data_IF_662559174568
#
_entry.id   IF_662559174568
#
_cell.length_a   1.000
_cell.length_b   1.000
_cell.length_c   1.000
_cell.angle_alpha   90.00
_cell.angle_beta   90.00
_cell.angle_gamma   90.00
#
_symmetry.space_group_name_H-M   'P 1'
#
loop_
_entity.id
_entity.type
_entity.pdbx_description
1 polymer ?
#
# COMPACT_ATOMS: atom_id res chain seq x y z
N UNK A 1 24.98 8.47 1.17
CA UNK A 1 24.93 7.05 1.16
C UNK A 1 26.96 6.72 1.34
N UNK A 2 27.71 6.22 2.12
CA UNK A 2 28.95 6.96 2.98
C UNK A 2 29.08 5.62 3.43
N UNK A 3 30.63 5.02 3.66
CA UNK A 3 30.95 4.07 4.64
C UNK A 3 32.45 4.35 5.31
N UNK A 4 32.40 3.32 6.18
CA UNK A 4 34.01 2.90 7.44
C UNK A 4 33.58 1.78 8.31
N UNK A 5 34.45 1.55 8.64
CA UNK A 5 35.58 0.26 8.46
C UNK A 5 36.06 -0.67 9.22
N UNK A 6 36.95 -1.28 9.72
CA UNK A 6 37.22 -2.49 10.22
C UNK A 6 38.79 -2.71 11.09
N UNK A 7 38.87 -3.02 12.36
CA UNK A 7 39.59 -4.08 11.96
C UNK A 7 39.37 -5.72 12.60
N UNK A 8 40.37 -6.86 12.65
CA UNK A 8 39.56 -8.03 13.47
C UNK A 8 41.01 -8.49 14.14
N UNK A 9 40.93 -9.47 15.04
CA UNK A 9 41.11 -10.27 16.09
C UNK A 9 40.18 -11.99 16.13
N UNK A 10 41.05 -12.81 16.66
CA UNK A 10 40.54 -14.38 16.73
C UNK A 10 39.80 -14.49 18.11
N UNK A 11 38.48 -15.80 17.86
CA UNK A 11 39.00 -16.68 18.71
C UNK A 11 37.60 -16.86 20.48
N UNK A 12 36.89 -17.64 20.40
CA UNK A 12 35.94 -17.98 21.50
C UNK A 12 34.50 -18.13 21.73
N UNK A 13 33.93 -18.94 22.03
CA UNK A 13 32.51 -19.27 22.51
C UNK A 13 32.23 -18.20 23.65
N UNK A 14 30.51 -17.89 24.21
CA UNK A 14 29.62 -18.69 24.23
C UNK A 14 28.63 -18.00 24.12
N UNK A 15 26.81 -17.95 24.31
CA UNK A 15 25.91 -17.03 23.82
C UNK A 15 25.11 -16.28 25.14
N UNK A 16 24.99 -14.72 24.20
CA UNK A 16 23.43 -14.61 24.79
C UNK A 16 23.07 -13.49 23.89
N UNK A 17 21.54 -13.15 23.50
CA UNK A 17 21.49 -12.53 22.30
C UNK A 17 21.11 -10.75 22.22
N UNK A 18 20.94 -10.10 21.41
CA UNK A 18 20.37 -9.00 21.21
C UNK A 18 19.97 -8.37 20.12
N UNK A 19 19.27 -7.42 19.58
CA UNK A 19 18.50 -6.65 18.01
C UNK A 19 19.27 -6.97 17.06
N UNK A 20 19.11 -7.25 16.09
CA UNK A 20 19.77 -7.32 14.24
C UNK A 20 18.78 -5.76 13.83
N UNK A 21 20.38 -5.08 14.05
CA UNK A 21 20.23 -3.66 13.53
C UNK A 21 20.91 -4.34 11.89
N UNK A 22 19.95 -3.65 11.18
CA UNK A 22 20.21 -3.64 9.81
C UNK A 22 21.25 -2.63 9.53
N UNK A 23 22.25 -2.75 8.56
CA UNK A 23 23.60 -1.60 8.50
C UNK A 23 23.88 -2.29 7.37
N UNK A 24 24.03 -1.15 6.40
CA UNK A 24 24.39 -1.38 4.90
C UNK A 24 25.91 -1.14 5.08
N UNK A 25 27.23 -1.84 4.68
CA UNK A 25 28.23 -2.14 4.58
C UNK A 25 28.99 -2.36 3.25
N UNK A 26 29.46 -0.95 2.67
CA UNK A 26 30.26 -1.27 1.59
C UNK A 26 31.62 -1.56 1.48
N UNK A 27 32.23 -2.01 1.28
CA UNK A 27 33.34 -2.64 0.74
C UNK A 27 34.03 -1.57 -0.75
N UNK A 28 34.99 -0.92 -0.87
CA UNK A 28 36.17 -0.37 -1.66
C UNK A 28 37.01 -1.57 -2.17
N UNK A 29 36.93 -2.24 -2.71
CA UNK A 29 38.38 -2.33 -3.50
C UNK A 29 38.25 -2.25 -4.35
N UNK A 30 38.93 -1.93 -5.77
CA UNK A 30 38.90 -1.58 -7.12
C UNK A 30 38.49 -1.82 -8.34
N UNK A 31 37.51 -1.01 -9.03
CA UNK A 31 36.96 -1.38 -10.26
C UNK A 31 35.55 -1.99 -10.29
N UNK A 32 34.43 -1.14 -10.97
CA UNK A 32 32.94 -1.57 -11.34
C UNK A 32 32.14 -1.60 -10.20
N UNK A 33 31.60 -0.73 -10.12
CA UNK A 33 30.76 -0.76 -9.06
C UNK A 33 29.08 -1.33 -9.73
N UNK A 34 28.72 -2.63 -9.63
CA UNK A 34 27.30 -2.68 -10.08
C UNK A 34 26.54 -2.95 -8.85
N UNK A 35 25.66 -2.31 -9.24
CA UNK A 35 24.23 -1.81 -7.64
C UNK A 35 23.64 -3.44 -7.60
N UNK A 36 24.12 -4.14 -6.64
CA UNK A 36 23.38 -5.59 -5.78
C UNK A 36 22.49 -4.69 -4.34
N UNK A 37 21.81 -4.98 -4.79
CA UNK A 37 20.78 -4.66 -3.11
C UNK A 37 20.76 -6.42 -2.33
N UNK A 38 21.01 -5.77 -0.61
CA UNK A 38 21.08 -7.67 0.18
C UNK A 38 19.42 -7.87 0.57
N UNK A 39 19.84 -9.87 0.23
CA UNK A 39 18.97 -10.31 0.95
C UNK A 39 18.61 -10.24 2.45
N UNK A 40 17.14 -10.56 2.36
CA UNK A 40 16.80 -10.81 3.86
C UNK A 40 15.84 -12.71 4.13
N UNK A 41 16.62 -13.41 4.75
CA UNK A 41 16.26 -14.55 4.50
C UNK A 41 15.12 -14.67 5.65
N UNK A 42 14.29 -15.93 5.46
CA UNK A 42 13.33 -16.11 6.70
C UNK A 42 12.95 -17.90 6.00
N UNK A 43 12.82 -18.79 6.95
CA UNK A 43 13.01 -20.39 6.20
C UNK A 43 11.43 -20.06 6.03
N UNK A 44 11.00 -20.95 4.90
CA UNK A 44 9.38 -21.27 4.37
C UNK A 44 9.04 -22.30 4.91
N UNK A 45 7.18 -22.53 4.44
CA UNK A 45 6.83 -23.37 4.26
C UNK A 45 5.87 -23.48 3.17
N UNK A 46 5.43 -23.56 2.13
CA UNK A 46 4.30 -23.39 1.50
C UNK A 46 3.53 -24.25 1.49
N UNK A 47 1.96 -23.38 1.66
CA UNK A 47 0.78 -24.75 2.08
C UNK A 47 -0.44 -24.00 0.94
N UNK A 48 -0.77 -24.51 -0.20
CA UNK A 48 -1.83 -24.68 -1.06
C UNK A 48 -2.97 -24.70 -0.05
N UNK A 49 -3.52 -23.77 0.57
CA UNK A 49 -5.61 -23.48 0.14
C UNK A 49 -5.66 -22.33 0.85
N UNK A 50 -5.09 -20.77 0.45
CA UNK A 50 -5.65 -19.77 0.63
C UNK A 50 -6.06 -18.38 0.04
N UNK A 51 -6.62 -19.03 -1.25
CA UNK A 51 -6.98 -18.58 -2.61
C UNK A 51 -8.19 -17.41 -2.34
N UNK A 52 -8.93 -17.12 -1.63
CA UNK A 52 -10.13 -16.34 -0.82
C UNK A 52 -9.70 -15.22 0.13
N UNK A 53 -8.26 -14.82 0.17
CA UNK A 53 -7.99 -13.46 1.28
C UNK A 53 -6.67 -13.08 0.39
N UNK A 54 -6.59 -12.48 -0.90
CA UNK A 54 -5.49 -12.11 -1.47
C UNK A 54 -5.71 -10.15 -1.23
N UNK A 55 -4.70 -9.74 -0.44
CA UNK A 55 -4.73 -8.12 -0.13
C UNK A 55 -3.38 -7.49 -0.46
N UNK A 56 -3.35 -6.43 -0.47
CA UNK A 56 -2.65 -4.80 -0.79
C UNK A 56 -2.26 -4.15 -0.12
N UNK A 57 -1.11 -4.24 0.28
CA UNK A 57 -0.70 -2.47 0.98
C UNK A 57 0.13 -1.92 -0.21
N UNK A 58 -0.20 -0.54 0.05
CA UNK A 58 0.57 0.18 -1.17
C UNK A 58 1.24 1.23 -0.80
N UNK A 59 2.25 1.73 -0.73
CA UNK A 59 3.17 2.90 -0.50
C UNK A 59 3.28 3.53 -2.19
N UNK A 60 2.78 4.93 -1.71
CA UNK A 60 2.61 5.86 -2.90
C UNK A 60 3.13 6.82 -2.86
N UNK A 61 4.02 7.28 -3.25
CA UNK A 61 5.03 8.74 -3.91
C UNK A 61 4.23 9.13 -5.19
N UNK A 62 3.66 10.28 -4.99
CA UNK A 62 3.75 10.82 -6.46
C UNK A 62 2.31 11.06 -6.90
N UNK A 63 1.83 11.17 -8.58
CA UNK A 63 0.83 11.15 -9.66
C UNK A 63 0.10 9.92 -10.27
N UNK A 64 1.07 8.84 -10.09
CA UNK A 64 0.37 8.19 -10.41
C UNK A 64 -0.55 6.73 -9.85
N UNK A 65 -1.98 7.01 -10.40
CA UNK A 65 -3.31 6.75 -10.02
C UNK A 65 -3.37 5.15 -9.95
N UNK A 66 -2.94 4.73 -8.60
CA UNK A 66 -3.63 3.49 -7.99
C UNK A 66 -5.01 3.76 -7.85
N UNK A 67 -5.49 4.46 -7.66
CA UNK A 67 -6.87 4.53 -7.39
C UNK A 67 -7.34 3.51 -8.32
N UNK A 68 -6.86 3.19 -9.72
CA UNK A 68 -7.94 2.66 -10.77
C UNK A 68 -7.80 0.90 -10.33
N UNK A 69 -6.51 0.57 -9.29
CA UNK A 69 -6.45 -0.50 -8.50
C UNK A 69 -7.76 -0.95 -7.57
N UNK A 70 -7.67 -0.24 -6.99
CA UNK A 70 -9.26 -0.19 -6.02
C UNK A 70 -10.39 -0.51 -6.46
N UNK A 71 -10.73 0.25 -7.11
CA UNK A 71 -12.15 0.36 -8.00
C UNK A 71 -12.18 -1.17 -8.95
N UNK A 72 -11.21 -1.63 -9.47
CA UNK A 72 -11.27 -2.11 -10.50
C UNK A 72 -11.35 -3.54 -9.23
N UNK A 73 -10.53 -3.81 -8.27
CA UNK A 73 -10.60 -4.91 -7.29
C UNK A 73 -12.06 -4.85 -6.79
N UNK A 74 -12.87 -3.92 -6.44
CA UNK A 74 -14.44 -3.88 -6.25
C UNK A 74 -14.94 -4.31 -7.15
N UNK A 75 -14.91 -3.85 -8.25
CA UNK A 75 -15.71 -4.08 -9.31
C UNK A 75 -15.39 -5.52 -10.17
N UNK A 76 -14.71 -6.14 -9.81
CA UNK A 76 -14.36 -7.12 -10.07
C UNK A 76 -14.82 -8.62 -9.10
N UNK A 77 -14.28 -8.20 -7.76
CA UNK A 77 -14.69 -9.34 -6.64
C UNK A 77 -15.58 -8.68 -5.51
N UNK A 78 -16.49 -8.26 -5.85
CA UNK A 78 -17.02 -7.25 -4.97
C UNK A 78 -16.46 -6.88 -3.65
N UNK A 79 -17.70 -6.90 -2.71
CA UNK A 79 -17.09 -6.40 -1.18
C UNK A 79 -16.02 -7.67 -0.71
N UNK A 80 -15.22 -6.97 0.34
CA UNK A 80 -14.30 -7.80 0.93
C UNK A 80 -14.37 -8.60 2.22
N UNK A 81 -15.49 -7.86 2.81
CA UNK A 81 -16.43 -7.85 4.16
C UNK A 81 -17.80 -7.43 4.47
N UNK A 82 -18.10 -7.58 5.42
CA UNK A 82 -19.71 -7.37 5.64
C UNK A 82 -19.88 -5.40 5.81
N UNK A 83 -19.18 -5.24 6.11
CA UNK A 83 -19.18 -4.02 7.10
C UNK A 83 -17.90 -3.07 6.64
N UNK A 84 -16.61 -3.42 6.63
CA UNK A 84 -15.70 -2.89 6.38
C UNK A 84 -15.54 -2.67 4.76
N UNK A 85 -14.91 -1.20 4.78
CA UNK A 85 -14.74 -0.49 3.56
C UNK A 85 -13.63 -1.54 2.56
N UNK A 86 -13.92 -1.77 1.59
CA UNK A 86 -12.96 -2.47 0.68
C UNK A 86 -11.40 -1.77 0.22
N UNK A 87 -11.53 -0.97 0.25
CA UNK A 87 -10.32 -0.16 0.03
C UNK A 87 -10.38 0.90 1.05
N UNK A 88 -9.21 1.33 1.73
CA UNK A 88 -9.00 2.57 2.94
C UNK A 88 -7.75 3.14 1.71
N UNK A 89 -7.69 4.63 2.18
CA UNK A 89 -6.21 5.12 2.18
C UNK A 89 -5.83 5.97 3.31
N UNK A 90 -4.99 5.44 3.85
CA UNK A 90 -4.61 6.18 5.01
C UNK A 90 -3.35 7.86 4.95
N UNK A 91 -3.43 8.34 5.89
CA UNK A 91 -2.45 9.86 5.67
C UNK A 91 -2.72 11.00 4.65
N UNK A 92 -3.92 10.46 3.59
CA UNK A 92 -4.18 11.31 2.50
C UNK A 92 -5.79 11.01 2.80
N UNK A 93 -6.41 12.65 1.94
CA UNK A 93 -7.49 12.45 1.57
C UNK A 93 -8.11 11.33 0.24
N UNK A 94 -8.89 11.32 -0.11
CA UNK A 94 -9.55 10.71 -1.45
C UNK A 94 -9.63 11.65 -2.63
N UNK A 95 -8.50 12.18 -2.87
CA UNK A 95 -8.70 13.31 -4.22
C UNK A 95 -8.62 12.61 -5.21
N UNK A 96 -8.39 11.31 -5.31
CA UNK A 96 -8.58 10.63 -6.60
C UNK A 96 -9.32 9.78 -6.99
N UNK A 97 -10.56 9.72 -5.43
CA UNK A 97 -11.80 9.14 -5.97
C UNK A 97 -12.11 7.55 -6.43
N UNK A 98 -13.20 7.55 -6.97
CA UNK A 98 -13.11 6.04 -7.74
C UNK A 98 -12.65 6.19 -9.52
N UNK A 99 -12.21 6.96 -9.77
CA UNK A 99 -11.99 7.14 -11.07
C UNK A 99 -12.80 7.68 -11.60
N UNK A 100 -13.19 6.43 -13.13
CA UNK A 100 -14.56 6.49 -13.85
C UNK A 100 -15.60 5.56 -13.19
N UNK A 101 -15.53 4.58 -11.98
CA UNK A 101 -16.29 3.75 -11.58
C UNK A 101 -17.39 4.53 -11.21
N UNK A 102 -18.15 3.92 -10.32
CA UNK A 102 -19.66 4.30 -9.57
C UNK A 102 -18.84 5.05 -7.87
N UNK A 103 -19.29 6.15 -7.70
CA UNK A 103 -19.11 6.38 -6.34
C UNK A 103 -18.58 5.76 -4.96
N UNK A 104 -19.35 4.48 -5.10
CA UNK A 104 -19.47 3.57 -3.66
C UNK A 104 -18.02 2.61 -3.91
N UNK A 105 -17.12 2.91 -4.98
CA UNK A 105 -15.78 2.35 -5.40
C UNK A 105 -14.89 3.39 -4.61
N UNK A 106 -15.12 4.11 -4.36
CA UNK A 106 -14.67 5.22 -3.45
C UNK A 106 -13.61 4.74 -2.29
N UNK A 107 -11.62 4.97 -2.20
CA UNK A 107 -11.14 4.23 -0.77
C UNK A 107 -12.04 5.63 -0.19
N UNK A 108 -11.93 4.61 1.23
CA UNK A 108 -12.37 5.70 2.65
C UNK A 108 -11.06 6.35 3.03
N UNK A 109 -11.34 7.58 3.39
CA UNK A 109 -9.68 8.64 3.31
C UNK A 109 -9.66 8.34 5.27
N UNK A 110 -8.19 7.92 5.63
CA UNK A 110 -8.32 8.19 7.25
C UNK A 110 -6.68 9.23 7.40
N UNK A 111 -7.53 10.84 7.36
CA UNK A 111 -6.40 11.76 7.85
C UNK A 111 -5.16 11.43 8.47
N UNK A 112 -5.61 11.16 9.62
CA UNK A 112 -4.60 10.79 10.73
C UNK A 112 -4.98 9.40 11.36
N UNK A 113 -3.96 8.72 11.01
CA UNK A 113 -4.37 6.98 11.53
C UNK A 113 -4.43 7.14 12.91
N UNK A 114 -4.01 8.13 13.73
CA UNK A 114 -3.88 8.16 15.40
C UNK A 114 -5.53 8.19 15.65
N UNK A 115 -6.25 9.14 14.97
CA UNK A 115 -7.73 9.55 15.08
C UNK A 115 -8.62 8.03 14.77
N UNK A 116 -7.99 7.42 13.84
CA UNK A 116 -8.74 6.69 13.22
C UNK A 116 -9.82 7.03 12.58
N UNK A 117 -10.49 6.37 12.58
CA UNK A 117 -12.12 6.88 11.89
C UNK A 117 -12.87 7.58 12.56
N UNK A 118 -12.90 8.32 11.81
CA UNK A 118 -13.31 10.54 12.82
C UNK A 118 -14.89 10.32 12.33
N UNK A 119 -15.84 10.63 13.39
CA UNK A 119 -17.00 11.22 13.36
C UNK A 119 -17.91 9.31 13.84
N UNK A 120 -17.45 8.97 14.24
CA UNK A 120 -18.15 7.42 13.92
C UNK A 120 -18.73 7.45 15.54
N UNK A 121 -19.66 8.29 16.23
CA UNK A 121 -19.94 8.58 17.33
C UNK A 121 -21.23 9.57 16.96
N UNK A 122 -22.36 9.62 16.99
CA UNK A 122 -23.42 10.65 16.92
C UNK A 122 -23.23 11.64 18.07
N UNK A 123 -23.32 13.15 18.08
CA UNK A 123 -23.63 14.16 18.78
C UNK A 123 -25.00 13.46 19.34
N UNK A 124 -26.03 12.89 18.87
CA UNK A 124 -27.42 13.10 19.39
C UNK A 124 -27.78 11.31 20.36
N UNK A 125 -28.32 10.88 21.18
CA UNK A 125 -28.66 9.75 21.34
C UNK A 125 -29.67 8.75 20.56
N UNK A 126 -29.17 7.35 20.49
CA UNK A 126 -29.55 6.82 19.37
C UNK A 126 -31.34 6.83 19.21
N UNK A 127 -32.31 6.81 20.00
CA UNK A 127 -33.60 7.19 19.30
C UNK A 127 -33.81 8.30 18.69
N UNK A 128 -33.09 9.74 18.77
CA UNK A 128 -33.06 10.68 17.94
C UNK A 128 -32.33 10.27 16.15
N UNK A 129 -31.20 9.40 16.62
CA UNK A 129 -30.18 8.94 15.30
C UNK A 129 -31.79 7.78 14.38
N UNK A 130 -32.51 7.11 15.22
CA UNK A 130 -33.55 6.25 14.82
C UNK A 130 -34.28 6.91 14.03
N UNK A 131 -35.25 7.93 14.74
CA UNK A 131 -35.75 8.81 14.00
C UNK A 131 -35.72 9.53 13.10
N UNK A 132 -34.49 10.16 12.69
CA UNK A 132 -33.85 10.87 11.85
C UNK A 132 -33.77 9.85 10.86
N UNK A 133 -32.89 8.72 10.86
CA UNK A 133 -32.85 7.91 9.70
C UNK A 133 -34.37 7.40 8.67
N UNK A 134 -34.93 6.89 10.01
CA UNK A 134 -36.72 6.91 9.45
C UNK A 134 -37.46 7.99 8.80
N UNK A 135 -36.94 8.51 9.16
CA UNK A 135 -37.73 10.08 8.29
C UNK A 135 -36.91 9.90 6.89
N UNK A 136 -36.09 9.94 6.67
CA UNK A 136 -34.73 9.71 5.49
C UNK A 136 -35.27 8.54 4.43
N UNK A 137 -35.24 7.63 5.34
CA UNK A 137 -36.19 6.28 4.07
C UNK A 137 -37.06 6.41 3.83
N UNK A 138 -38.38 7.46 4.75
CA UNK A 138 -39.68 7.60 4.25
C UNK A 138 -39.74 8.84 3.12
N UNK A 139 -39.07 9.77 3.38
CA UNK A 139 -38.45 11.05 1.85
C UNK A 139 -37.80 9.97 0.76
N UNK A 140 -37.06 9.33 0.81
CA UNK A 140 -36.54 8.52 -0.12
C UNK A 140 -36.83 7.75 -0.77
N UNK A 141 -37.88 6.91 -0.13
CA UNK A 141 -39.06 6.13 -0.81
C UNK A 141 -39.61 6.78 -1.55
N UNK A 142 -40.18 8.08 -1.50
CA UNK A 142 -41.46 8.79 -2.73
C UNK A 142 -40.34 9.20 -3.72
N UNK A 143 -38.83 9.23 -3.51
CA UNK A 143 -38.01 9.80 -4.85
C UNK A 143 -37.74 8.68 -5.69
N UNK A 144 -36.80 7.65 -5.12
CA UNK A 144 -36.30 6.56 -5.82
C UNK A 144 -37.00 5.96 -6.67
N UNK A 145 -38.80 5.74 -6.33
CA UNK A 145 -39.38 5.38 -7.23
C UNK A 145 -40.15 6.24 -8.46
N UNK A 146 -39.21 7.21 -8.87
CA UNK A 146 -39.81 8.39 -9.56
C UNK A 146 -38.37 8.45 -10.24
N UNK A 147 -37.44 8.99 -9.61
CA UNK A 147 -36.05 9.00 -10.41
C UNK A 147 -35.51 7.74 -10.40
N UNK A 148 -35.32 7.04 -12.08
CA UNK A 148 -34.37 5.52 -12.19
C UNK A 148 -33.04 6.63 -11.83
N UNK A 149 -32.14 7.43 -11.26
CA UNK A 149 -31.26 7.76 -11.37
C UNK A 149 -30.36 7.07 -10.65
N UNK A 150 -29.12 6.69 -10.66
CA UNK A 150 -28.38 5.55 -10.54
C UNK A 150 -27.45 6.27 -9.40
N UNK A 151 -27.54 7.93 -9.23
CA UNK A 151 -26.95 8.23 -8.43
C UNK A 151 -27.53 8.11 -6.84
N UNK A 152 -29.02 8.39 -7.10
CA UNK A 152 -29.72 8.62 -5.81
C UNK A 152 -29.54 6.85 -5.00
N UNK A 153 -29.55 6.10 -6.02
CA UNK A 153 -29.48 4.93 -5.15
C UNK A 153 -27.94 4.82 -4.73
N UNK A 154 -27.05 5.16 -5.53
CA UNK A 154 -25.60 5.13 -4.86
C UNK A 154 -25.34 5.68 -3.43
N UNK A 155 -26.35 6.98 -3.66
CA UNK A 155 -25.98 7.78 -2.29
C UNK A 155 -26.80 6.82 -1.06
N UNK A 156 -27.52 6.44 -1.42
CA UNK A 156 -28.74 5.51 -0.23
C UNK A 156 -27.84 4.44 0.05
N UNK A 157 -27.24 3.41 -1.04
CA UNK A 157 -26.49 2.44 -0.97
C UNK A 157 -25.16 2.64 0.02
N UNK A 158 -24.51 4.52 0.28
CA UNK A 158 -23.65 4.65 1.23
C UNK A 158 -24.21 4.79 2.12
N UNK A 159 -25.11 5.47 2.46
CA UNK A 159 -25.69 5.80 3.75
C UNK A 159 -25.90 4.75 4.66
N UNK A 160 -26.73 3.43 4.15
CA UNK A 160 -26.84 2.40 4.64
C UNK A 160 -25.57 1.35 4.96
N UNK A 161 -24.53 1.31 4.05
CA UNK A 161 -23.20 0.91 4.28
C UNK A 161 -22.30 1.59 5.76
N UNK A 162 -23.02 3.05 5.79
CA UNK A 162 -22.45 3.73 6.65
C UNK A 162 -22.99 3.19 8.08
N UNK A 163 -23.99 3.83 8.48
CA UNK A 163 -24.78 3.26 9.22
C UNK A 163 -24.66 1.65 9.74
N UNK A 164 -24.80 0.71 8.94
CA UNK A 164 -23.63 -0.62 9.28
C UNK A 164 -22.67 -0.66 9.64
N UNK A 165 -21.45 0.15 9.47
CA UNK A 165 -20.33 0.15 9.65
C UNK A 165 -20.11 0.68 11.42
N UNK A 166 -21.28 1.92 10.91
CA UNK A 166 -20.72 2.82 12.76
C UNK A 166 -21.47 1.85 13.99
N UNK A 167 -22.53 0.99 13.51
CA UNK A 167 -23.22 -0.27 14.66
C UNK A 167 -22.21 -1.18 14.43
N UNK A 168 -20.97 -1.59 14.00
CA UNK A 168 -20.41 -3.01 13.97
C UNK A 168 -19.25 -2.80 14.74
N UNK A 169 -19.07 -3.65 15.13
CA UNK A 169 -17.81 -4.06 16.05
C UNK A 169 -16.59 -4.05 15.52
N UNK A 170 -16.80 -4.15 14.07
CA UNK A 170 -15.37 -3.81 13.63
C UNK A 170 -14.98 -2.14 13.10
N UNK A 171 -15.69 -0.94 13.59
CA UNK A 171 -15.07 0.05 13.94
C UNK A 171 -13.86 -0.21 14.55
N UNK A 172 -13.63 -1.10 15.59
CA UNK A 172 -12.34 -1.48 16.88
C UNK A 172 -11.00 -1.88 15.48
N UNK A 173 -11.04 -2.17 14.20
CA UNK A 173 -10.02 -2.06 13.50
C UNK A 173 -9.67 -1.08 13.05
N UNK A 174 -10.23 0.13 12.98
CA UNK A 174 -9.64 1.56 12.74
C UNK A 174 -8.77 2.07 14.02
N UNK A 175 -8.71 1.42 15.33
CA UNK A 175 -8.56 2.08 16.68
C UNK A 175 -6.64 1.16 17.17
N UNK A 176 -5.57 2.03 16.74
CA UNK A 176 -4.50 1.45 16.59
C UNK A 176 -4.15 1.44 18.46
N UNK A 177 -4.87 2.49 18.77
CA UNK A 177 -4.74 2.67 20.64
C UNK A 177 -4.47 1.17 20.99
N UNK A 178 -5.71 0.28 21.05
CA UNK A 178 -5.97 -0.79 21.29
C UNK A 178 -4.59 -1.87 20.78
N UNK A 179 -3.42 -1.50 20.44
CA UNK A 179 -2.57 -2.30 20.13
C UNK A 179 -1.38 -2.37 21.32
N UNK A 180 -0.93 -3.33 21.73
CA UNK A 180 0.21 -3.21 22.74
C UNK A 180 1.37 -2.26 22.49
N UNK A 181 1.54 -1.83 23.72
CA UNK A 181 2.48 -0.76 23.87
C UNK A 181 3.91 -1.29 22.94
N UNK A 182 4.28 -2.40 23.26
CA UNK A 182 5.71 -3.08 22.18
C UNK A 182 5.58 -2.71 20.87
N UNK A 183 4.08 -3.22 19.83
CA UNK A 183 3.88 -3.06 18.98
C UNK A 183 3.83 -1.82 18.13
N UNK A 184 3.19 -0.79 19.42
CA UNK A 184 2.92 0.48 18.87
C UNK A 184 4.34 0.96 18.68
N UNK A 185 5.67 1.12 19.82
CA UNK A 185 7.03 1.40 19.72
C UNK A 185 7.82 0.55 18.52
N UNK A 186 7.89 -0.40 18.07
CA UNK A 186 8.23 -1.06 17.01
C UNK A 186 8.19 -0.14 15.75
N UNK A 187 6.92 0.17 15.78
CA UNK A 187 6.23 0.97 14.64
C UNK A 187 6.83 2.66 14.62
N UNK A 188 6.99 2.88 16.05
CA UNK A 188 7.25 4.36 16.29
C UNK A 188 6.29 5.14 15.53
N UNK A 189 6.41 6.79 16.09
CA UNK A 189 5.33 8.00 16.32
C UNK A 189 5.62 8.47 14.86
N UNK A 190 6.02 8.09 13.80
CA UNK A 190 6.06 8.79 12.60
C UNK A 190 4.45 8.73 12.50
N UNK A 191 4.27 9.32 10.99
CA UNK A 191 2.52 9.52 10.61
C UNK A 191 2.78 7.91 9.61
N UNK A 192 3.84 8.13 9.39
CA UNK A 192 4.19 6.65 8.53
C UNK A 192 4.05 5.28 8.97
N UNK A 193 4.84 5.33 10.01
CA UNK A 193 4.70 4.40 10.93
C UNK A 193 3.26 3.54 11.84
N UNK A 194 2.77 5.01 12.40
CA UNK A 194 1.15 4.84 12.97
C UNK A 194 0.47 4.35 11.51
N UNK A 195 0.20 4.79 10.02
CA UNK A 195 0.11 4.67 9.04
C UNK A 195 0.09 2.92 8.71
N UNK A 196 1.03 2.45 8.92
CA UNK A 196 1.38 1.05 8.97
C UNK A 196 0.91 0.37 9.28
N UNK A 197 0.71 0.61 11.12
CA UNK A 197 0.43 -0.35 11.73
C UNK A 197 -1.23 -0.62 12.37
N UNK A 198 -1.82 1.21 11.12
CA UNK A 198 -3.28 1.02 10.69
C UNK A 198 -3.57 -0.03 9.95
N UNK A 199 -2.73 0.00 8.82
CA UNK A 199 -2.94 -0.38 7.32
C UNK A 199 -2.91 -2.10 8.00
N UNK A 200 -1.68 -2.97 8.90
CA UNK A 200 -1.72 -3.81 9.05
C UNK A 200 -3.35 -4.78 9.87
N UNK A 201 -3.78 -3.34 10.70
CA UNK A 201 -5.06 -4.19 11.34
C UNK A 201 -6.05 -4.02 10.47
N UNK A 202 -6.45 -2.90 9.42
CA UNK A 202 -7.21 -3.29 8.72
C UNK A 202 -7.37 -4.50 7.57
N UNK A 203 -5.39 -5.14 7.37
CA UNK A 203 -5.71 -6.16 6.31
C UNK A 203 -6.05 -7.23 7.85
N UNK A 204 -5.36 -7.20 8.77
CA UNK A 204 -5.86 -8.51 9.66
C UNK A 204 -7.15 -8.69 9.72
N UNK A 205 -8.36 -7.48 9.52
CA UNK A 205 -9.96 -7.64 9.54
C UNK A 205 -10.26 -7.62 8.33
N UNK A 206 -9.94 -7.71 7.21
CA UNK A 206 -10.06 -8.36 5.94
C UNK A 206 -10.47 -7.23 5.09
N UNK A 207 -9.88 -5.72 5.35
CA UNK A 207 -9.63 -5.35 4.18
C UNK A 207 -9.08 -5.44 2.96
N UNK A 208 -9.34 -5.22 2.06
CA UNK A 208 -8.46 -5.82 0.95
C UNK A 208 -7.14 -5.39 0.34
N UNK A 209 -7.56 -4.21 0.19
CA UNK A 209 -6.68 -3.09 0.14
C UNK A 209 -6.52 -1.77 0.70
N UNK A 210 -5.17 -1.27 1.17
CA UNK A 210 -4.74 -0.43 2.32
C UNK A 210 -3.40 0.62 0.96
N UNK A 211 -4.00 2.05 1.15
CA UNK A 211 -2.91 2.87 1.07
C UNK A 211 -2.61 3.76 2.39
N UNK A 212 -1.21 3.81 2.13
CA UNK A 212 -0.36 4.92 3.08
C UNK A 212 0.58 5.61 2.35
N UNK A 213 0.08 6.76 2.25
CA UNK A 213 0.64 8.19 2.01
C UNK A 213 2.08 8.37 2.57
N UNK A 214 3.11 8.83 2.16
CA UNK A 214 4.49 9.08 2.26
C UNK A 214 4.84 10.37 1.87
N UNK A 215 4.79 11.63 2.38
CA UNK A 215 4.76 12.96 1.84
C UNK A 215 6.79 13.17 2.46
N UNK A 216 6.76 14.20 1.41
CA UNK A 216 8.32 14.75 1.72
C UNK A 216 8.89 14.16 1.03
N UNK A 217 8.94 13.30 -0.11
CA UNK A 217 9.75 12.69 -0.92
C UNK A 217 10.39 12.92 -2.25
N UNK A 218 9.17 14.11 -2.81
CA UNK A 218 9.53 15.07 -3.63
C UNK A 218 10.83 16.36 -3.19
N UNK A 219 11.41 15.70 -2.77
CA UNK A 219 13.06 16.23 -2.77
C UNK A 219 13.69 17.50 -4.02
N UNK A 220 13.76 18.58 -3.55
CA UNK A 220 14.51 19.61 -4.51
C UNK A 220 15.63 20.03 -4.55
N UNK A 221 16.60 19.85 -3.16
CA UNK A 221 17.69 20.31 -3.17
C UNK A 221 17.99 19.59 -1.76
N UNK A 222 19.23 19.18 -1.43
CA UNK A 222 19.80 18.45 -0.18
C UNK A 222 19.14 16.95 0.03
N UNK A 223 19.56 16.80 -1.11
CA UNK A 223 18.84 15.09 -1.28
C UNK A 223 19.40 14.43 -0.15
N UNK A 224 20.66 14.27 -0.28
CA UNK A 224 21.71 13.80 0.43
C UNK A 224 21.26 13.96 1.54
N UNK A 225 21.50 15.03 2.53
CA UNK A 225 20.77 15.40 3.87
C UNK A 225 19.54 14.65 4.31
N UNK A 226 18.71 15.05 3.72
CA UNK A 226 17.26 14.98 3.39
C UNK A 226 16.77 13.09 3.44
N UNK A 227 17.74 12.73 2.87
CA UNK A 227 17.24 10.88 2.76
C UNK A 227 17.99 10.56 3.53
N UNK A 228 19.13 10.81 4.79
CA UNK A 228 19.53 10.35 5.68
C UNK A 228 18.36 10.37 6.73
N UNK A 229 17.80 11.77 6.84
CA UNK A 229 16.67 11.61 7.88
C UNK A 229 15.35 11.24 7.63
N UNK A 230 14.75 10.81 6.05
CA UNK A 230 13.58 9.98 5.83
C UNK A 230 13.54 8.66 5.49
N UNK A 231 14.99 8.52 5.11
CA UNK A 231 15.38 6.81 4.64
C UNK A 231 14.96 6.02 5.85
N UNK A 232 15.69 5.86 6.88
CA UNK A 232 15.82 5.65 8.20
C UNK A 232 14.53 5.28 8.80
N UNK A 233 13.67 6.24 9.00
CA UNK A 233 12.33 5.74 9.72
C UNK A 233 11.29 4.89 8.37
N UNK A 234 11.58 5.09 6.88
CA UNK A 234 11.01 4.29 6.15
C UNK A 234 11.24 3.01 6.55
N UNK A 235 13.16 2.63 6.44
CA UNK A 235 13.57 1.02 6.56
C UNK A 235 12.74 0.49 7.24
N UNK A 236 12.79 1.20 8.78
CA UNK A 236 12.31 0.63 9.87
C UNK A 236 11.47 0.47 10.06
N UNK A 237 10.51 1.04 9.57
CA UNK A 237 8.98 0.63 9.56
C UNK A 237 8.45 -0.42 8.09
N UNK A 238 9.22 -0.40 7.06
CA UNK A 238 8.89 -1.27 6.08
C UNK A 238 9.25 -2.19 6.68
N UNK A 239 10.66 -2.72 6.88
CA UNK A 239 10.74 -4.25 7.75
C UNK A 239 10.10 -4.63 8.75
N UNK A 240 9.65 -3.33 10.04
CA UNK A 240 8.51 -4.18 10.75
C UNK A 240 7.17 -4.42 9.83
N UNK A 241 6.57 -3.49 9.66
CA UNK A 241 6.02 -4.09 8.75
C UNK A 241 5.81 -5.89 8.46
N UNK A 242 6.54 -6.07 7.57
CA UNK A 242 6.77 -7.24 6.76
C UNK A 242 7.14 -8.41 7.99
N UNK A 243 7.63 -7.94 8.91
CA UNK A 243 8.00 -8.86 10.03
C UNK A 243 6.50 -9.16 11.13
N UNK A 244 5.95 -8.09 10.81
CA UNK A 244 4.41 -8.50 11.69
C UNK A 244 3.91 -8.96 11.19
N UNK A 245 3.35 -8.67 9.50
CA UNK A 245 2.90 -9.54 8.76
C UNK A 245 3.25 -10.94 8.41
N UNK A 246 4.25 -11.33 8.80
CA UNK A 246 4.72 -12.54 8.39
C UNK A 246 4.74 -13.57 9.91
N UNK A 247 4.74 -12.85 11.49
CA UNK A 247 4.55 -13.35 12.40
C UNK A 247 2.88 -13.69 12.79
N UNK A 248 2.42 -12.75 11.88
CA UNK A 248 0.68 -13.14 12.04
C UNK A 248 0.58 -14.39 10.70
N UNK A 249 1.05 -14.76 10.13
CA UNK A 249 0.84 -15.28 8.95
C UNK A 249 0.10 -14.96 7.78
N UNK A 250 -0.03 -13.66 7.90
CA UNK A 250 -0.53 -12.87 7.12
C UNK A 250 0.05 -12.54 5.33
N UNK A 251 1.20 -12.54 5.81
CA UNK A 251 2.25 -11.84 4.59
C UNK A 251 1.97 -12.66 3.48
N UNK A 252 1.94 -14.07 3.55
CA UNK A 252 1.84 -15.46 1.99
C UNK A 252 0.33 -14.78 1.52
N UNK A 253 -0.56 -14.22 1.70
CA UNK A 253 -1.92 -13.93 1.35
C UNK A 253 -1.57 -12.06 1.12
N UNK A 254 -0.43 -11.47 1.50
CA UNK A 254 -0.60 -9.80 1.16
C UNK A 254 0.64 -9.76 0.75
N UNK A 255 0.09 -8.82 -0.31
CA UNK A 255 1.74 -8.46 -1.15
C UNK A 255 1.94 -6.69 -1.12
N UNK A 256 2.86 -6.86 -0.46
CA UNK A 256 3.29 -5.31 -0.28
C UNK A 256 4.05 -4.61 -1.11
N UNK A 257 4.23 -3.43 -1.69
CA UNK A 257 3.93 -2.86 -2.84
C UNK A 257 4.71 -1.34 -1.69
N UNK A 258 5.90 -0.97 -2.24
CA UNK A 258 6.55 0.34 -2.62
C UNK A 258 6.50 0.87 -4.27
N UNK A 259 5.84 1.51 -4.50
CA UNK A 259 5.55 2.61 -5.78
C UNK A 259 6.32 3.88 -6.15
N UNK A 260 6.47 4.10 -6.90
CA UNK A 260 6.97 5.50 -6.97
C UNK A 260 7.31 6.11 -8.56
N UNK A 261 6.91 7.17 -8.99
CA UNK A 261 7.23 7.61 -10.39
C UNK A 261 8.05 7.71 -11.51
N UNK A 262 8.95 8.58 -10.36
CA UNK A 262 9.99 8.98 -10.72
C UNK A 262 11.22 8.31 -9.82
N UNK A 263 12.85 8.32 -10.32
CA UNK A 263 13.62 8.35 -9.68
C UNK A 263 14.12 9.57 -9.25
N UNK A 264 15.59 9.73 -8.81
CA UNK A 264 16.31 11.17 -9.24
C UNK A 264 17.57 11.00 -10.99
N UNK A 265 17.57 11.98 -10.47
CA UNK A 265 19.01 12.16 -12.02
C UNK A 265 19.89 11.53 -11.54
N UNK A 266 21.04 9.96 -11.86
CA UNK A 266 22.02 9.76 -11.41
C UNK A 266 23.47 10.78 -11.26
N UNK A 267 23.09 12.03 -12.67
CA UNK A 267 24.44 12.92 -12.16
C UNK A 267 24.41 13.46 -10.82
N UNK A 268 23.16 13.30 -9.92
CA UNK A 268 23.09 14.26 -9.01
C UNK A 268 23.18 15.73 -8.91
N UNK A 269 22.87 16.59 -10.17
CA UNK A 269 22.90 17.65 -10.40
C UNK A 269 22.39 18.95 -9.67
N UNK A 270 22.28 20.08 -9.21
CA UNK A 270 21.45 20.58 -8.09
C UNK A 270 21.43 20.18 -6.71
N UNK A 271 22.11 19.16 -6.65
CA UNK A 271 21.90 18.39 -4.82
C UNK A 271 20.44 17.28 -5.50
N UNK A 272 20.83 16.69 -6.23
CA UNK A 272 19.69 15.84 -6.45
C UNK A 272 18.36 16.09 -6.89
N UNK A 273 18.31 17.16 -7.74
CA UNK A 273 16.96 17.88 -7.48
C UNK A 273 15.85 17.55 -8.60
N UNK A 274 16.78 16.82 -9.78
CA UNK A 274 16.23 16.63 -11.27
C UNK A 274 15.26 15.60 -11.04
N UNK A 275 14.17 15.51 -11.05
CA UNK A 275 13.25 14.12 -11.69
C UNK A 275 14.21 12.92 -12.79
N UNK A 276 13.55 12.23 -12.54
CA UNK A 276 14.21 10.60 -13.38
C UNK A 276 13.32 9.95 -14.02
N UNK A 277 12.39 9.61 -14.63
CA UNK A 277 11.08 8.55 -14.76
C UNK A 277 11.83 7.74 -16.07
N UNK A 278 12.81 7.67 -16.33
CA UNK A 278 13.58 6.64 -17.09
C UNK A 278 13.90 5.33 -16.43
N UNK A 279 14.63 5.35 -15.48
CA UNK A 279 15.09 4.49 -14.80
C UNK A 279 14.62 4.52 -13.19
N UNK A 280 14.01 3.63 -12.53
CA UNK A 280 13.57 3.72 -11.44
C UNK A 280 13.53 2.64 -10.60
N UNK A 281 13.34 2.24 -9.33
CA UNK A 281 13.23 1.24 -8.92
C UNK A 281 11.70 0.56 -8.38
N UNK A 282 11.18 -0.07 -7.85
CA UNK A 282 10.16 -0.51 -6.90
C UNK A 282 10.10 -1.80 -5.97
N UNK A 283 9.40 -1.79 -5.19
CA UNK A 283 9.60 -3.09 -4.24
C UNK A 283 8.59 -3.78 -4.24
N UNK A 284 8.31 -4.93 -4.36
CA UNK A 284 7.18 -5.90 -4.28
C UNK A 284 7.34 -7.07 -2.76
N UNK A 285 6.60 -7.46 -1.80
CA UNK A 285 7.21 -8.41 -0.97
C UNK A 285 5.78 -9.18 -0.15
N UNK A 286 5.77 -10.26 0.20
CA UNK A 286 4.53 -11.56 -0.09
C UNK A 286 3.88 -11.91 -1.15
N UNK A 287 3.25 -12.32 -0.47
CA UNK A 287 1.76 -12.21 -1.85
C UNK A 287 1.94 -13.82 -2.62
N UNK A 288 3.21 -14.32 -2.58
CA UNK A 288 3.52 -15.28 -3.25
C UNK A 288 5.19 -14.63 -4.16
N UNK A 289 5.46 -13.25 -3.81
CA UNK A 289 6.62 -13.13 -4.56
C UNK A 289 7.59 -13.82 -4.21
N UNK A 290 9.02 -14.16 -4.88
CA UNK A 290 10.14 -14.22 -4.68
C UNK A 290 10.68 -13.89 -3.88
N UNK A 291 11.37 -14.40 -2.49
CA UNK A 291 12.21 -13.61 -1.85
C UNK A 291 13.88 -13.59 -2.46
N UNK A 292 14.46 -12.49 -2.01
CA UNK A 292 15.39 -11.94 -2.59
C UNK A 292 15.50 -12.12 -4.09
N UNK A 293 14.41 -11.94 -5.11
CA UNK A 293 14.73 -11.94 -6.82
C UNK A 293 14.76 -10.37 -6.82
N UNK A 294 15.38 -10.14 -7.74
CA UNK A 294 16.04 -8.69 -8.27
C UNK A 294 15.14 -9.16 -9.96
N UNK A 295 14.48 -8.09 -10.21
CA UNK A 295 14.38 -8.29 -11.98
C UNK A 295 14.57 -6.87 -12.22
N UNK A 296 15.31 -7.13 -13.92
CA UNK A 296 15.52 -5.99 -14.45
C UNK A 296 16.72 -5.47 -14.27
N UNK A 297 17.67 -4.58 -15.23
CA UNK A 297 18.47 -3.94 -15.10
C UNK A 297 18.76 -2.16 -15.43
N UNK A 298 18.94 -1.48 -14.50
CA UNK A 298 19.60 -0.49 -15.66
C UNK A 298 21.05 -0.33 -16.23
N UNK A 299 21.14 0.26 -17.05
CA UNK A 299 22.44 0.95 -17.21
C UNK A 299 23.54 1.29 -16.18
N UNK A 300 24.75 0.81 -16.76
CA UNK A 300 26.31 1.15 -15.87
C UNK A 300 26.22 2.74 -15.19
N UNK A 301 25.13 3.40 -15.68
CA UNK A 301 25.13 4.96 -14.92
C UNK A 301 23.74 5.19 -14.27
N UNK A 302 23.06 4.02 -14.29
CA UNK A 302 21.67 4.09 -13.81
C UNK A 302 20.41 5.01 -14.39
N UNK A 303 21.33 5.72 -15.73
CA UNK A 303 20.14 6.28 -16.55
C UNK A 303 18.75 5.92 -17.38
N UNK A 304 19.29 4.60 -17.61
CA UNK A 304 18.04 3.83 -18.73
C UNK A 304 17.97 2.41 -18.29
N UNK A 305 16.64 1.96 -18.24
CA UNK A 305 16.78 0.18 -18.49
C UNK A 305 18.10 -0.35 -19.63
N UNK A 306 18.25 -1.16 -19.39
CA UNK A 306 18.76 -1.99 -19.98
C UNK A 306 19.09 -3.56 -20.31
N UNK A 307 18.34 -4.11 -19.13
CA UNK A 307 17.44 -5.36 -19.26
C UNK A 307 15.85 -5.53 -18.93
N UNK A 308 15.24 -6.15 -19.52
CA UNK A 308 13.78 -6.78 -18.98
C UNK A 308 13.18 -5.18 -18.11
N UNK A 309 13.09 -4.37 -18.59
CA UNK A 309 12.30 -3.21 -18.25
C UNK A 309 10.81 -3.43 -18.08
N UNK A 310 10.40 -2.93 -17.22
CA UNK A 310 9.25 -3.13 -16.51
C UNK A 310 8.51 -1.90 -16.50
N UNK A 311 7.44 -1.95 -17.53
CA UNK A 311 6.54 -0.44 -17.91
C UNK A 311 5.20 -0.31 -16.38
N UNK A 312 5.58 1.03 -16.25
CA UNK A 312 4.61 0.77 -15.53
C UNK A 312 2.85 0.21 -15.64
N UNK A 313 1.96 0.56 -16.78
CA UNK A 313 1.17 -0.54 -17.48
C UNK A 313 1.57 -2.08 -16.71
N UNK A 314 2.83 -2.25 -16.78
CA UNK A 314 2.94 -4.02 -17.00
C UNK A 314 3.18 -4.13 -15.30
N UNK A 315 3.47 -3.20 -14.42
CA UNK A 315 3.82 -3.49 -12.86
C UNK A 315 2.35 -3.39 -12.42
N UNK A 316 1.09 -2.14 -12.52
CA UNK A 316 -0.33 -2.22 -12.59
C UNK A 316 -0.65 -3.67 -13.01
N UNK A 317 -0.58 -4.18 -14.00
CA UNK A 317 -1.14 -5.70 -14.40
C UNK A 317 -0.14 -7.05 -13.71
N UNK A 318 0.64 -6.76 -13.13
CA UNK A 318 2.07 -7.75 -12.11
C UNK A 318 0.67 -7.80 -10.89
N UNK A 319 0.59 -6.23 -10.22
CA UNK A 319 -0.04 -6.20 -8.80
C UNK A 319 -1.39 -6.35 -8.98
N UNK A 320 -2.07 -6.20 -9.97
CA UNK A 320 -3.48 -6.96 -10.27
C UNK A 320 -3.62 -8.37 -10.45
N UNK A 321 -2.71 -9.04 -11.19
CA UNK A 321 -2.58 -10.40 -11.49
C UNK A 321 -2.16 -11.06 -9.90
N UNK A 322 -1.70 -10.27 -9.30
CA UNK A 322 -1.28 -10.48 -7.59
C UNK A 322 -2.81 -10.63 -6.56
N UNK A 323 -3.35 -9.65 -6.99
CA UNK A 323 -5.06 -9.16 -6.67
C UNK A 323 -5.93 -10.38 -7.15
N UNK A 324 -5.52 -11.62 -7.90
CA UNK A 324 -6.66 -11.87 -8.92
C UNK A 324 -7.42 -11.44 -9.96
N UNK A 325 -7.11 -10.61 -10.23
CA UNK A 325 -8.29 -9.74 -11.42
C UNK A 325 -7.60 -10.21 -13.08
N UNK A 326 -9.01 -10.18 -13.68
CA UNK A 326 -8.72 -10.41 -15.01
C UNK A 326 -8.30 -9.47 -15.92
N UNK A 327 -7.08 -8.82 -15.72
CA UNK A 327 -5.67 -8.35 -16.79
C UNK A 327 -6.55 -7.31 -17.42
N UNK A 328 -6.35 -8.98 -18.51
CA UNK A 328 -7.29 -8.90 -20.03
C UNK A 328 -8.90 -8.64 -20.44
N UNK A 329 -9.58 -7.98 -19.12
CA UNK A 329 -10.96 -7.72 -19.67
C UNK A 329 -11.46 -6.76 -19.78
N UNK A 330 -11.74 -6.36 -20.80
CA UNK A 330 -11.94 -4.59 -21.30
C UNK A 330 -12.94 -4.12 -20.05
N UNK A 331 -12.74 -2.76 -19.14
CA UNK A 331 -14.16 -2.40 -18.81
C UNK A 331 -14.47 -1.50 -19.16
N UNK A 332 -15.81 -1.11 -19.84
CA UNK A 332 -16.25 -0.09 -20.55
C UNK A 332 -16.43 1.29 -19.40
N UNK A 333 -15.84 2.13 -20.00
CA UNK A 333 -15.48 3.80 -19.15
C UNK A 333 -17.36 4.30 -19.69
N UNK A 334 -17.88 5.50 -18.98
CA UNK A 334 -18.97 6.28 -19.36
C UNK A 334 -18.95 6.48 -20.58
N UNK A 335 -17.48 6.88 -21.15
CA UNK A 335 -17.75 7.56 -22.63
C UNK A 335 -17.82 6.76 -23.39
N UNK A 336 -17.79 5.38 -23.10
CA UNK A 336 -17.97 4.05 -24.05
C UNK A 336 -16.63 3.49 -24.65
N UNK A 337 -15.34 4.19 -23.97
CA UNK A 337 -13.94 4.00 -23.95
C UNK A 337 -13.77 2.30 -23.35
N UNK A 338 -13.07 1.48 -23.84
CA UNK A 338 -12.94 -0.04 -23.34
C UNK A 338 -11.79 0.59 -22.75
N UNK A 339 -11.12 0.04 -21.20
CA UNK A 339 -10.01 0.12 -20.68
C UNK A 339 -9.39 -1.10 -19.86
N UNK A 340 -8.23 -1.35 -19.99
CA UNK A 340 -7.96 -2.39 -19.37
C UNK A 340 -6.77 -1.83 -18.05
N UNK A 341 -7.31 -2.84 -17.07
CA UNK A 341 -6.01 -2.55 -16.16
C UNK A 341 -4.78 -2.77 -16.53
N UNK A 342 -3.77 -1.96 -15.99
CA UNK A 342 -2.60 -2.07 -16.77
C UNK A 342 -2.34 -1.53 -18.00
N UNK A 343 -3.49 -0.95 -18.91
CA UNK A 343 -3.58 -0.97 -20.57
C UNK A 343 -2.55 -1.53 -21.35
N UNK A 344 -3.47 -2.95 -21.51
CA UNK A 344 -3.31 -3.90 -22.07
C UNK A 344 -1.58 -4.48 -21.89
N UNK A 345 -1.14 -4.14 -21.30
CA UNK A 345 0.71 -4.60 -20.47
C UNK A 345 0.53 -6.12 -19.61
N UNK A 346 1.28 -6.78 -20.66
CA UNK A 346 1.41 -8.14 -20.17
C UNK A 346 1.94 -7.73 -18.29
N UNK A 347 1.35 -8.69 -17.40
CA UNK A 347 1.97 -9.17 -16.10
C UNK A 347 3.54 -9.68 -16.09
N UNK A 348 4.20 -9.16 -15.18
CA UNK A 348 5.49 -9.51 -15.00
C UNK A 348 5.55 -11.51 -13.95
N UNK A 349 5.31 -12.22 -14.54
CA UNK A 349 4.14 -13.49 -13.91
C UNK A 349 5.54 -14.26 -13.16
N UNK A 350 6.73 -13.90 -13.65
CA UNK A 350 8.36 -14.39 -13.55
C UNK A 350 8.74 -13.91 -11.88
N UNK A 351 7.88 -13.09 -11.16
CA UNK A 351 8.40 -12.18 -9.78
C UNK A 351 7.66 -13.12 -8.95
N UNK A 352 7.22 -14.43 -9.23
CA UNK A 352 6.18 -15.01 -8.47
C UNK A 352 7.11 -16.26 -8.44
N UNK A 353 6.69 -17.10 -7.53
CA UNK A 353 7.22 -18.43 -7.11
C UNK A 353 6.23 -19.79 -7.36
#
# INVERSE_FOLDING_TARGET
>A
MLAAFQPAAQLHEDPVGTAGHVFCRQARQGGGAAHQCVQVEARGRCLERRIRRRQVINFRQGLVAFAALFQSTQHFLGASHKTLPSSVTVNRSSNHGNGWFPAAYSPLPILNPVDGLMDTKSPVGEATVAKRSGLLAQLDAGFGGKASDESVKAYNEFYETTFQLMKSTDLKAFDISAEPAETKARYGKSKFGQGCLLARRLIENGVRFVEVAIGGWDMHATLDNRMEEVGGDFDRVYATLIQDLESKGLLDSTLVVVATEFGRKPDFSGGGRGHHPLVFSSVLAGGGVKRGYVHGASDAKGYAPEADGVSPGSLHATIAHAAGLPVQTDIITPAGRPMQVGNKAAPQKGVFA
#
